data_IF_974252922797
#
_entry.id   IF_974252922797
#
_cell.length_a   1.000
_cell.length_b   1.000
_cell.length_c   1.000
_cell.angle_alpha   90.00
_cell.angle_beta   90.00
_cell.angle_gamma   90.00
#
_symmetry.space_group_name_H-M   'P 1'
#
loop_
_entity.id
_entity.type
_entity.pdbx_description
1 polymer ?
#
# COMPACT_ATOMS: atom_id res chain seq x y z
N UNK A 1 -11.88 -12.01 -28.80
CA UNK A 1 -10.62 -12.18 -27.63
C UNK A 1 -9.71 -10.22 -27.54
N UNK A 2 -9.87 -9.61 -26.68
CA UNK A 2 -8.85 -8.38 -26.91
C UNK A 2 -7.54 -8.59 -26.34
N UNK A 3 -6.43 -8.44 -26.58
CA UNK A 3 -5.39 -8.29 -25.67
C UNK A 3 -5.20 -7.26 -25.00
N UNK A 4 -5.42 -7.26 -23.59
CA UNK A 4 -5.57 -6.11 -22.55
C UNK A 4 -4.32 -6.44 -22.01
N UNK A 5 -2.86 -6.07 -22.46
CA UNK A 5 -1.52 -6.72 -22.12
C UNK A 5 -1.52 -4.74 -21.48
N UNK A 6 -1.23 -4.66 -20.65
CA UNK A 6 -1.11 -3.50 -19.66
C UNK A 6 -0.01 -2.75 -20.30
N UNK A 7 0.58 -1.25 -19.97
CA UNK A 7 1.36 -0.83 -21.00
C UNK A 7 2.61 -0.61 -19.98
N UNK A 8 2.71 -1.05 -18.49
CA UNK A 8 4.43 -0.38 -17.68
C UNK A 8 5.37 -1.34 -18.47
N UNK A 9 4.99 -2.28 -19.57
CA UNK A 9 6.36 -2.78 -19.28
C UNK A 9 7.38 -2.09 -20.74
N UNK A 10 6.68 -1.03 -21.29
CA UNK A 10 7.29 -0.56 -22.50
C UNK A 10 8.49 0.74 -21.78
N UNK A 11 7.78 0.99 -20.03
CA UNK A 11 8.57 1.85 -20.20
C UNK A 11 10.56 1.37 -20.04
N UNK A 12 10.67 0.50 -19.00
CA UNK A 12 12.05 -0.31 -19.35
C UNK A 12 13.16 -0.16 -20.65
N UNK A 13 12.34 -0.17 -21.99
CA UNK A 13 13.00 0.04 -23.26
C UNK A 13 13.19 1.31 -23.15
N UNK A 14 12.74 2.22 -23.14
CA UNK A 14 13.36 3.94 -23.28
C UNK A 14 13.83 4.19 -21.96
N UNK A 15 14.29 3.81 -20.44
CA UNK A 15 14.74 4.01 -19.20
C UNK A 15 16.68 3.03 -19.99
N UNK A 16 16.68 1.86 -20.70
CA UNK A 16 17.40 1.44 -21.06
C UNK A 16 18.24 1.91 -22.51
N UNK A 17 17.70 2.34 -23.13
CA UNK A 17 17.98 3.61 -24.28
C UNK A 17 18.55 4.82 -23.98
N UNK A 18 18.36 5.34 -22.99
CA UNK A 18 18.49 6.92 -22.40
C UNK A 18 19.81 6.27 -21.82
N UNK A 19 19.98 5.56 -20.92
CA UNK A 19 21.52 4.83 -20.28
C UNK A 19 22.33 4.38 -21.45
N UNK A 20 22.16 4.20 -22.42
CA UNK A 20 23.10 4.22 -23.42
C UNK A 20 24.19 5.18 -24.25
N UNK A 21 22.78 6.45 -24.48
CA UNK A 21 23.12 7.58 -24.58
C UNK A 21 23.45 8.49 -23.72
N UNK A 22 24.03 8.21 -22.31
CA UNK A 22 24.53 8.95 -21.79
C UNK A 22 25.91 8.60 -21.62
N UNK A 23 26.29 6.77 -22.21
CA UNK A 23 27.65 6.69 -21.94
C UNK A 23 28.75 6.79 -23.41
N UNK A 24 28.73 8.10 -24.28
CA UNK A 24 29.51 8.33 -25.00
C UNK A 24 30.17 9.78 -24.62
N UNK A 25 30.85 10.03 -24.30
CA UNK A 25 32.16 11.31 -24.86
C UNK A 25 32.28 12.74 -23.53
N UNK A 26 33.30 12.20 -22.87
CA UNK A 26 34.84 13.15 -22.61
C UNK A 26 34.24 14.61 -22.44
N UNK A 27 35.08 14.88 -21.30
CA UNK A 27 35.95 16.28 -20.23
C UNK A 27 35.98 17.68 -20.85
N UNK A 28 36.71 17.96 -19.82
CA UNK A 28 36.48 19.20 -18.87
C UNK A 28 36.50 20.61 -19.11
N UNK A 29 36.47 21.18 -19.99
CA UNK A 29 36.86 22.98 -19.83
C UNK A 29 35.08 23.68 -19.70
N UNK A 30 34.95 23.61 -18.51
CA UNK A 30 34.64 25.38 -17.69
C UNK A 30 33.24 25.78 -17.86
N UNK A 31 32.30 25.31 -17.52
CA UNK A 31 31.36 25.20 -16.80
C UNK A 31 30.71 24.46 -16.34
N UNK A 32 29.69 24.03 -15.40
CA UNK A 32 28.52 23.00 -14.94
C UNK A 32 27.33 23.93 -15.98
N UNK A 33 26.61 23.92 -16.86
CA UNK A 33 25.99 24.36 -17.59
C UNK A 33 24.18 23.73 -17.13
N UNK A 34 24.66 22.72 -16.02
CA UNK A 34 23.34 21.76 -15.47
C UNK A 34 24.12 22.10 -14.14
N UNK A 35 22.74 23.16 -13.48
CA UNK A 35 22.89 23.37 -12.21
C UNK A 35 22.00 22.22 -11.81
N UNK A 36 21.90 21.70 -10.53
CA UNK A 36 21.24 20.87 -9.92
C UNK A 36 19.93 20.86 -9.78
N UNK A 37 19.06 20.10 -10.57
CA UNK A 37 17.45 20.65 -10.41
C UNK A 37 16.90 20.86 -9.06
N UNK A 38 17.36 21.79 -8.73
CA UNK A 38 16.27 22.75 -7.35
C UNK A 38 14.83 22.33 -6.92
N UNK A 39 14.40 21.34 -7.70
CA UNK A 39 13.01 20.84 -7.59
C UNK A 39 13.16 19.88 -6.15
N UNK A 40 13.01 20.52 -4.99
CA UNK A 40 12.72 20.08 -3.87
C UNK A 40 11.77 18.88 -3.92
N UNK A 41 12.22 17.78 -3.05
CA UNK A 41 11.45 16.49 -3.70
C UNK A 41 10.22 16.76 -3.38
N UNK A 42 9.49 16.32 -3.98
CA UNK A 42 7.48 16.57 -4.01
C UNK A 42 7.47 15.74 -2.59
N UNK A 43 6.53 16.03 -1.91
CA UNK A 43 6.13 14.81 -0.62
C UNK A 43 5.54 13.25 -1.69
N UNK A 44 5.83 12.41 -0.21
CA UNK A 44 4.96 10.97 -0.96
C UNK A 44 3.65 11.32 -1.11
N UNK A 45 2.57 10.91 -2.42
CA UNK A 45 1.38 10.81 -2.71
C UNK A 45 1.29 9.86 -2.01
N UNK A 46 -0.06 9.37 -1.09
CA UNK A 46 -0.63 8.06 -1.22
C UNK A 46 -1.69 8.12 -2.39
N UNK A 47 -1.86 7.00 -2.66
CA UNK A 47 -2.88 6.45 -3.94
C UNK A 47 -3.31 5.64 -3.17
N UNK A 48 -5.06 5.09 -3.66
CA UNK A 48 -5.56 3.63 -3.15
C UNK A 48 -5.86 2.66 -4.56
N UNK A 49 -5.91 1.73 -4.53
CA UNK A 49 -6.69 0.90 -5.51
C UNK A 49 -7.80 0.06 -5.05
N UNK A 50 -8.56 0.08 -5.78
CA UNK A 50 -10.34 -0.74 -5.35
C UNK A 50 -10.21 -2.11 -5.76
N UNK A 51 -10.55 -2.74 -5.06
CA UNK A 51 -10.75 -4.41 -5.80
C UNK A 51 -11.74 -4.73 -5.57
N UNK A 52 -12.42 -5.21 -6.79
CA UNK A 52 -13.72 -5.51 -6.90
C UNK A 52 -13.91 -7.32 -6.78
N UNK A 53 -14.89 -8.07 -5.97
CA UNK A 53 -14.82 -9.12 -5.99
C UNK A 53 -16.38 -9.90 -5.48
N UNK A 54 -16.46 -10.51 -5.93
CA UNK A 54 -17.97 -11.52 -5.44
C UNK A 54 -18.46 -11.93 -4.23
N UNK A 55 -19.48 -12.08 -3.12
CA UNK A 55 -19.71 -12.25 -2.18
C UNK A 55 -21.42 -12.77 -1.92
N UNK A 56 -21.64 -13.89 -1.37
CA UNK A 56 -22.72 -14.06 -0.95
C UNK A 56 -23.96 -13.40 -0.51
N UNK A 57 -23.05 -12.32 0.58
CA UNK A 57 -23.70 -11.43 1.61
C UNK A 57 -22.58 -10.54 2.35
N UNK A 58 -23.00 -9.79 3.14
CA UNK A 58 -22.01 -8.42 3.45
C UNK A 58 -20.83 -9.43 4.74
N UNK A 59 -21.38 -10.57 5.52
CA UNK A 59 -20.27 -11.30 6.51
C UNK A 59 -19.26 -11.95 5.48
N UNK A 60 -19.58 -13.03 4.68
CA UNK A 60 -18.55 -13.58 3.53
C UNK A 60 -18.06 -12.39 2.39
N UNK A 61 -18.19 -11.51 2.48
CA UNK A 61 -17.41 -9.95 1.88
C UNK A 61 -16.37 -9.46 2.77
N UNK A 62 -16.74 -9.25 3.82
CA UNK A 62 -15.98 -8.85 4.73
C UNK A 62 -14.39 -10.07 5.14
N UNK A 63 -15.54 -11.21 5.26
CA UNK A 63 -14.23 -12.40 5.34
C UNK A 63 -12.75 -12.69 4.43
N UNK A 64 -13.49 -12.73 3.05
CA UNK A 64 -12.56 -12.45 1.80
C UNK A 64 -11.93 -10.94 1.86
N UNK A 65 -12.70 -10.42 2.56
CA UNK A 65 -11.70 -8.76 2.02
C UNK A 65 -10.39 -8.87 3.09
N UNK A 66 -10.69 -8.83 4.37
CA UNK A 66 -9.55 -9.56 4.90
C UNK A 66 -8.38 -10.00 4.48
N UNK A 67 -8.89 -11.67 4.46
CA UNK A 67 -7.71 -12.46 3.84
C UNK A 67 -7.04 -12.19 2.41
N UNK A 68 -7.59 -10.95 1.35
CA UNK A 68 -7.66 -10.72 0.11
C UNK A 68 -5.96 -9.65 0.84
N UNK A 69 -6.60 -8.32 2.12
CA UNK A 69 -6.03 -7.73 2.56
C UNK A 69 -4.56 -8.47 3.20
N UNK A 70 -4.91 -9.56 4.13
CA UNK A 70 -3.49 -10.54 4.50
C UNK A 70 -2.73 -10.82 3.29
N UNK A 71 -3.16 -11.35 2.14
CA UNK A 71 -2.47 -12.08 1.04
C UNK A 71 -1.61 -10.93 0.49
N UNK A 72 -2.42 -9.91 0.26
CA UNK A 72 -1.68 -8.92 -0.80
C UNK A 72 -0.37 -8.09 0.18
N UNK A 73 -1.12 -8.05 1.33
CA UNK A 73 0.66 -7.60 2.63
C UNK A 73 2.13 -8.12 2.68
N UNK A 74 1.57 -9.34 2.53
CA UNK A 74 2.22 -11.07 2.44
C UNK A 74 3.17 -10.19 0.86
N UNK A 75 2.37 -10.43 0.06
CA UNK A 75 2.83 -10.24 -1.62
C UNK A 75 3.80 -9.27 -1.77
N UNK A 76 3.31 -8.26 -1.29
CA UNK A 76 3.70 -6.71 -1.77
C UNK A 76 3.81 -5.71 0.04
N UNK A 77 4.66 -5.66 -0.10
CA UNK A 77 5.59 -5.08 1.27
C UNK A 77 4.80 -3.42 1.26
N UNK A 78 5.05 -2.95 0.23
CA UNK A 78 4.40 -1.39 0.27
C UNK A 78 2.71 -1.58 0.32
N UNK A 79 1.98 -2.13 0.29
CA UNK A 79 0.18 -2.31 0.70
C UNK A 79 0.09 -2.48 2.24
N UNK A 80 -0.41 -0.95 3.02
CA UNK A 80 -0.49 -1.44 4.25
C UNK A 80 -1.67 -1.68 4.51
N UNK A 81 -2.11 -2.79 5.54
CA UNK A 81 -2.96 -3.39 5.82
C UNK A 81 -3.67 -2.39 6.94
N UNK A 82 -3.21 -1.80 7.50
CA UNK A 82 -4.27 -0.97 8.32
C UNK A 82 -5.04 -0.05 7.20
N UNK A 83 -4.70 0.28 6.31
CA UNK A 83 -5.35 1.00 5.31
C UNK A 83 -6.32 0.76 4.92
N UNK A 84 -6.48 -0.99 5.28
CA UNK A 84 -7.56 -1.93 4.04
C UNK A 84 -9.06 -1.37 4.48
N UNK A 85 -10.11 -1.28 3.66
CA UNK A 85 -11.32 -1.19 3.80
C UNK A 85 -12.38 -1.27 2.57
N UNK A 86 -13.46 -1.95 3.06
CA UNK A 86 -14.45 -2.62 2.32
C UNK A 86 -15.62 -1.61 2.69
N UNK A 87 -15.98 -1.70 1.44
CA UNK A 87 -17.71 -1.15 0.62
C UNK A 87 -18.68 -1.77 -0.12
N UNK A 88 -19.80 -2.00 -0.28
CA UNK A 88 -20.40 -2.22 -1.00
C UNK A 88 -19.92 -1.25 -2.54
N UNK A 89 -19.59 -2.02 -3.69
CA UNK A 89 -19.24 -1.78 -5.16
C UNK A 89 -19.34 -0.04 -5.99
N UNK A 90 -20.89 -0.15 -5.41
CA UNK A 90 -21.34 1.37 -5.75
C UNK A 90 -21.35 2.66 -4.35
N UNK A 91 -20.95 2.31 -3.31
CA UNK A 91 -21.31 3.14 -2.93
C UNK A 91 -19.57 3.48 -1.20
N UNK A 92 -18.64 3.60 -2.39
CA UNK A 92 -17.32 3.54 -1.55
C UNK A 92 -17.14 4.43 -0.67
N UNK A 93 -18.53 5.76 -0.75
CA UNK A 93 -18.00 6.76 0.63
C UNK A 93 -18.05 5.68 1.68
N UNK A 94 -18.91 4.19 1.74
CA UNK A 94 -19.45 4.29 3.39
C UNK A 94 -18.41 2.86 3.32
N UNK A 95 -17.30 3.16 2.72
CA UNK A 95 -15.83 2.09 3.00
C UNK A 95 -15.52 1.92 4.72
N UNK A 96 -15.49 1.41 5.40
CA UNK A 96 -15.80 0.37 6.63
C UNK A 96 -13.80 -0.29 6.88
N UNK A 97 -12.95 0.21 8.14
CA UNK A 97 -11.83 -0.50 8.00
C UNK A 97 -11.99 -1.86 8.41
N UNK A 98 -11.04 -2.58 7.73
CA UNK A 98 -10.97 -3.86 8.37
C UNK A 98 -10.65 -4.43 9.57
N UNK A 99 -9.34 -3.58 9.86
CA UNK A 99 -8.54 -3.77 11.07
C UNK A 99 -8.81 -2.91 12.18
N UNK A 100 -8.38 -3.12 13.27
CA UNK A 100 -8.72 -2.21 14.39
C UNK A 100 -8.01 -0.98 14.42
N UNK A 101 -6.28 -1.50 13.83
CA UNK A 101 -5.31 0.10 14.02
C UNK A 101 -5.36 0.69 14.99
N UNK A 102 -6.24 0.45 16.65
CA UNK A 102 -6.09 0.86 17.74
C UNK A 102 -4.55 1.22 18.04
N UNK A 103 -4.26 2.21 18.19
CA UNK A 103 -2.78 2.87 18.80
C UNK A 103 -2.58 2.55 19.58
N UNK A 104 -1.34 1.80 19.81
CA UNK A 104 -0.69 1.33 21.48
C UNK A 104 0.64 2.10 21.31
N UNK A 105 1.27 1.71 22.93
CA UNK A 105 2.69 2.16 23.11
C UNK A 105 3.46 2.41 21.72
N UNK A 106 4.50 3.57 21.86
CA UNK A 106 5.85 3.65 20.72
C UNK A 106 5.35 3.71 18.91
N UNK A 107 3.66 4.02 19.34
CA UNK A 107 3.06 4.24 17.92
C UNK A 107 2.79 3.25 17.11
N UNK A 108 3.00 1.91 17.84
CA UNK A 108 2.65 0.44 17.68
C UNK A 108 1.21 0.58 16.98
N UNK A 109 0.71 -0.70 16.12
CA UNK A 109 -0.69 -0.14 15.72
C UNK A 109 -1.63 -1.60 15.92
N UNK A 110 -2.68 -1.81 16.58
CA UNK A 110 -3.26 -3.15 16.83
C UNK A 110 -3.46 -4.09 15.53
N UNK A 111 -2.84 -5.18 15.13
CA UNK A 111 -3.19 -5.70 13.74
C UNK A 111 -4.41 -6.86 13.81
N UNK A 112 -5.39 -6.80 15.08
CA UNK A 112 -6.62 -7.60 14.85
C UNK A 112 -7.66 -6.84 13.80
N UNK A 113 -8.62 -7.39 13.57
CA UNK A 113 -9.54 -7.20 12.42
C UNK A 113 -10.35 -6.21 13.68
N UNK A 114 -11.06 -5.44 12.92
CA UNK A 114 -11.64 -4.27 13.48
C UNK A 114 -13.41 -5.07 14.38
N UNK A 115 -13.51 -4.14 15.47
CA UNK A 115 -14.34 -5.11 16.51
C UNK A 115 -14.00 -6.29 17.08
N UNK A 116 -12.79 -6.69 17.09
CA UNK A 116 -12.41 -7.98 18.26
C UNK A 116 -12.27 -7.39 19.35
N UNK A 117 -12.93 -8.48 20.12
CA UNK A 117 -12.93 -7.84 21.88
C UNK A 117 -11.43 -8.34 22.31
N UNK A 118 -11.48 -8.35 23.99
CA UNK A 118 -9.84 -8.48 24.23
C UNK A 118 -9.31 -7.23 24.05
N UNK A 119 -7.93 -7.75 24.46
CA UNK A 119 -6.42 -6.61 24.52
C UNK A 119 -6.26 -6.16 22.81
N UNK A 120 -5.80 -5.21 22.78
CA UNK A 120 -5.14 -4.51 21.39
C UNK A 120 -4.04 -5.52 21.68
N UNK A 121 -3.25 -6.36 20.12
CA UNK A 121 -2.10 -6.65 19.93
C UNK A 121 -1.29 -5.73 19.05
N UNK A 122 0.08 -5.93 19.31
CA UNK A 122 1.11 -5.60 18.25
C UNK A 122 0.98 -6.99 16.98
N UNK A 123 1.36 -6.32 15.70
CA UNK A 123 1.72 -7.22 14.64
C UNK A 123 2.78 -8.28 15.09
N UNK A 124 3.00 -9.65 14.67
CA UNK A 124 3.58 -10.45 14.81
C UNK A 124 3.48 -11.42 16.63
N UNK A 125 3.99 -12.90 16.45
CA UNK A 125 4.19 -12.98 17.10
C UNK A 125 4.63 -12.97 18.48
N UNK A 126 3.82 -12.91 19.74
CA UNK A 126 4.43 -12.68 21.10
C UNK A 126 4.04 -10.90 21.31
N UNK A 127 3.37 -10.39 19.99
CA UNK A 127 3.35 -8.80 20.23
C UNK A 127 2.63 -8.39 21.58
N UNK A 128 3.10 -6.81 21.53
CA UNK A 128 2.61 -6.48 22.85
C UNK A 128 1.19 -6.20 23.51
N UNK A 129 0.24 -6.25 24.51
CA UNK A 129 -1.21 -6.37 24.42
C UNK A 129 -0.91 -4.69 25.16
N UNK A 130 -1.89 -4.46 24.68
CA UNK A 130 -2.74 -3.28 25.29
C UNK A 130 -3.65 -3.27 25.53
N UNK A 131 -4.57 -2.00 26.41
CA UNK A 131 -6.08 -1.90 26.99
C UNK A 131 -6.12 -2.01 27.93
N UNK A 132 -7.14 -2.08 28.28
CA UNK A 132 -8.08 -2.69 29.51
C UNK A 132 -9.34 -3.90 28.56
N UNK A 133 -8.95 -5.46 28.47
CA UNK A 133 -9.78 -6.19 28.25
C UNK A 133 -11.23 -5.98 28.30
N UNK A 134 -11.80 -6.72 27.83
CA UNK A 134 -13.44 -6.15 27.67
C UNK A 134 -13.68 -6.83 29.44
N UNK A 135 -14.37 -5.68 30.17
CA UNK A 135 -14.51 -5.57 31.31
C UNK A 135 -16.23 -5.86 31.77
#
# INVERSE_FOLDING_TARGET
MRENRPPYWRQRRVTEALARAAGAGGDPADAPLLAPPRRRPRPPRHFTAHLGFEAAGPEQARELAVAYAEALSLLRPEVALAAAALSPADAWHRAERLFCNATGPDGERCADVAGHPGFHHAPGPGGLGWGEGDG
#
